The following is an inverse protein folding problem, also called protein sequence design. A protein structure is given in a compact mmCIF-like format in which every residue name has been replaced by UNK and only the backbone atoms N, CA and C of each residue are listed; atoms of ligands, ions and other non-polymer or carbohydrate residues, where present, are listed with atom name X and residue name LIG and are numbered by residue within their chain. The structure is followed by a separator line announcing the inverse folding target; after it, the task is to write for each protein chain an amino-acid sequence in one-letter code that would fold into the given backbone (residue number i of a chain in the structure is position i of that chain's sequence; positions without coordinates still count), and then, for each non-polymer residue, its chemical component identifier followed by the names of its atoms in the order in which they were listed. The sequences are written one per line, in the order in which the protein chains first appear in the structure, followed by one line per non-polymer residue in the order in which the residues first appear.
data_IF_694697704129
#
_entry.id   IF_694697704129
#
_cell.length_a   1.000
_cell.length_b   1.000
_cell.length_c   1.000
_cell.angle_alpha   90.00
_cell.angle_beta   90.00
_cell.angle_gamma   90.00
#
_symmetry.space_group_name_H-M   'P 1'
#
loop_
_entity.id
_entity.type
_entity.pdbx_description
1 polymer ?
#
# COMPACT_ATOMS: atom_id res chain seq x y z
N UNK A 1 6.75 16.38 -1.53
CA UNK A 1 7.49 17.44 -1.72
C UNK A 1 7.51 17.09 -3.37
N UNK A 2 8.05 18.55 -3.62
CA UNK A 2 8.28 18.70 -5.37
C UNK A 2 9.83 18.14 -5.58
N UNK A 3 10.61 17.79 -6.49
CA UNK A 3 12.06 17.64 -6.72
C UNK A 3 11.81 17.99 -8.04
N UNK A 4 13.12 18.72 -8.27
CA UNK A 4 13.67 18.83 -9.58
C UNK A 4 14.60 17.78 -10.44
N UNK A 5 14.07 16.96 -10.80
CA UNK A 5 15.10 15.68 -11.68
C UNK A 5 15.84 16.19 -12.64
N UNK A 6 15.65 17.32 -13.59
CA UNK A 6 16.66 17.63 -14.86
C UNK A 6 16.39 19.46 -14.33
N UNK A 7 17.71 19.79 -14.77
CA UNK A 7 17.70 21.24 -14.42
C UNK A 7 17.60 21.98 -15.56
N UNK A 8 18.18 21.24 -17.12
CA UNK A 8 17.78 21.94 -18.16
C UNK A 8 16.60 21.85 -18.84
N UNK A 9 15.72 21.20 -18.41
CA UNK A 9 14.61 20.86 -19.16
C UNK A 9 13.46 21.59 -17.90
N UNK A 10 14.18 21.51 -16.76
CA UNK A 10 13.58 22.17 -15.21
C UNK A 10 12.34 21.42 -14.77
N UNK A 11 12.38 20.07 -15.43
CA UNK A 11 11.19 18.90 -14.93
C UNK A 11 11.38 18.70 -13.46
N UNK A 12 10.23 18.41 -13.37
CA UNK A 12 9.88 18.20 -11.21
C UNK A 12 8.78 17.03 -11.64
N UNK A 13 9.51 16.41 -10.05
CA UNK A 13 8.25 15.35 -9.70
C UNK A 13 7.89 15.68 -8.53
N UNK A 14 6.52 15.45 -8.03
CA UNK A 14 5.57 15.59 -7.03
C UNK A 14 6.26 13.90 -6.31
N UNK A 15 6.97 13.96 -4.92
CA UNK A 15 7.63 12.30 -4.17
C UNK A 15 6.59 12.45 -3.04
N UNK A 16 6.07 11.61 -2.99
CA UNK A 16 5.57 11.35 -1.36
C UNK A 16 6.48 10.14 -1.16
N UNK A 17 6.09 9.74 0.65
CA UNK A 17 6.28 8.99 1.02
C UNK A 17 5.26 8.46 1.73
N UNK A 18 4.61 7.40 2.57
CA UNK A 18 4.14 6.82 3.02
C UNK A 18 4.58 5.35 3.81
N UNK A 19 4.34 5.61 5.63
CA UNK A 19 4.86 4.08 6.46
C UNK A 19 3.15 4.41 6.61
N UNK A 20 1.97 3.13 6.63
CA UNK A 20 1.22 2.78 6.64
C UNK A 20 1.07 1.97 7.95
N UNK A 21 -0.08 1.95 8.60
CA UNK A 21 -0.68 1.34 9.72
C UNK A 21 0.41 -0.51 9.65
N UNK A 22 0.95 -0.89 10.55
CA UNK A 22 2.38 -2.15 10.38
C UNK A 22 1.42 -3.70 10.60
N UNK A 23 0.18 -2.93 12.03
CA UNK A 23 -0.38 -4.18 12.85
C UNK A 23 -1.69 -3.74 12.80
N UNK A 24 -2.56 -5.35 12.75
CA UNK A 24 -2.51 -6.43 12.70
C UNK A 24 -2.23 -6.43 10.88
N UNK A 25 -1.38 -7.90 11.10
CA UNK A 25 -0.95 -8.27 9.28
C UNK A 25 -1.44 -9.43 9.16
N UNK A 26 -1.92 -9.41 8.23
CA UNK A 26 -2.48 -10.83 8.01
C UNK A 26 -1.64 -12.31 7.33
N UNK A 27 -0.81 -11.79 7.03
CA UNK A 27 -0.04 -12.94 6.69
C UNK A 27 0.49 -13.78 7.98
N UNK A 28 1.19 -12.94 9.09
CA UNK A 28 1.12 -13.73 10.63
C UNK A 28 -0.12 -14.15 10.95
N UNK A 29 -1.31 -13.79 11.04
CA UNK A 29 -2.60 -13.98 11.42
C UNK A 29 -2.70 -15.45 10.94
N UNK A 30 -2.68 -15.32 9.60
CA UNK A 30 -2.77 -16.33 8.93
C UNK A 30 -1.61 -17.78 9.25
N UNK A 31 -0.43 -17.67 9.30
CA UNK A 31 0.69 -18.38 9.28
C UNK A 31 0.85 -18.74 10.80
N UNK A 32 0.73 -17.87 11.30
CA UNK A 32 1.05 -18.01 13.36
C UNK A 32 0.04 -18.46 14.15
N UNK A 33 -1.25 -17.46 13.74
CA UNK A 33 -2.80 -17.81 14.68
C UNK A 33 -3.15 -18.96 13.93
N UNK A 34 -3.01 -19.03 12.14
CA UNK A 34 -4.21 -20.31 11.99
C UNK A 34 -5.61 -19.18 11.72
N UNK A 35 -6.13 -18.09 11.72
CA UNK A 35 -6.79 -17.23 11.53
C UNK A 35 -8.00 -17.75 10.85
N UNK A 36 -9.24 -17.47 11.14
CA UNK A 36 -9.99 -17.95 9.47
C UNK A 36 -10.13 -17.12 9.14
N UNK A 37 -10.37 -16.86 7.65
CA UNK A 37 -9.86 -15.70 6.54
C UNK A 37 -10.71 -14.48 6.88
N UNK A 38 -12.30 -14.97 7.37
CA UNK A 38 -13.13 -13.78 7.80
C UNK A 38 -12.82 -12.80 8.64
N UNK A 39 -11.64 -13.54 9.86
CA UNK A 39 -11.13 -12.29 11.12
C UNK A 39 -9.80 -12.10 10.31
N UNK A 40 -9.23 -12.67 9.71
CA UNK A 40 -8.03 -11.95 8.94
C UNK A 40 -8.48 -10.64 8.18
N UNK A 41 -9.66 -10.49 7.75
CA UNK A 41 -10.14 -8.99 6.92
C UNK A 41 -10.84 -8.23 7.91
N UNK A 42 -11.14 -8.93 8.72
CA UNK A 42 -11.78 -7.41 10.01
C UNK A 42 -10.51 -7.04 10.53
N UNK A 43 -9.72 -8.00 10.88
CA UNK A 43 -8.46 -6.92 11.55
C UNK A 43 -7.68 -6.29 10.13
N UNK A 44 -7.23 -6.38 9.02
CA UNK A 44 -7.22 -5.46 8.04
C UNK A 44 -7.40 -4.35 8.16
N UNK A 45 -8.91 -3.80 8.80
CA UNK A 45 -9.67 -2.52 8.73
C UNK A 45 -9.38 -2.05 9.92
N UNK A 46 -9.41 -2.80 10.88
CA UNK A 46 -7.91 -2.41 12.11
C UNK A 46 -6.95 -1.85 11.90
N UNK A 47 -6.23 -2.15 11.33
CA UNK A 47 -4.58 -2.16 10.93
C UNK A 47 -4.26 -0.09 10.96
N UNK A 48 -5.48 0.62 10.32
CA UNK A 48 -5.30 1.62 10.15
C UNK A 48 -4.85 1.93 8.89
N UNK A 49 -4.35 0.74 8.13
CA UNK A 49 -3.65 0.86 7.08
C UNK A 49 -4.53 1.75 5.55
N UNK A 50 -6.18 1.08 5.52
CA UNK A 50 -6.93 1.60 4.66
C UNK A 50 -7.65 3.24 4.62
N UNK A 51 -8.00 3.67 5.96
CA UNK A 51 -8.23 4.91 5.95
C UNK A 51 -6.85 6.04 5.86
N UNK A 52 -5.90 5.38 6.13
CA UNK A 52 -4.41 6.19 5.77
C UNK A 52 -4.81 6.27 4.33
N UNK A 53 -4.47 5.10 3.60
CA UNK A 53 -4.57 5.53 2.22
C UNK A 53 -5.45 5.96 1.64
N UNK A 54 -6.83 6.06 1.73
CA UNK A 54 -7.71 6.96 1.67
C UNK A 54 -7.22 8.23 1.47
N UNK A 55 -6.90 8.60 3.13
CA UNK A 55 -7.08 10.12 3.16
C UNK A 55 -5.72 10.67 1.98
N UNK A 56 -4.39 9.73 1.98
CA UNK A 56 -3.34 10.00 0.79
C UNK A 56 -4.10 9.99 0.10
N UNK A 57 -5.06 9.20 -0.86
CA UNK A 57 -5.62 8.99 -1.77
C UNK A 57 -6.22 10.68 -2.44
N UNK A 58 -7.23 11.09 -1.34
CA UNK A 58 -7.54 12.31 -1.54
C UNK A 58 -7.05 13.74 -1.42
N UNK A 59 -5.62 13.41 -0.82
CA UNK A 59 -4.66 14.44 -0.86
C UNK A 59 -4.37 14.61 -2.00
N UNK A 60 -3.87 13.63 -2.53
CA UNK A 60 -2.80 13.50 -4.14
C UNK A 60 -4.42 13.56 -4.81
N UNK A 61 -5.59 13.33 -5.56
CA UNK A 61 -6.45 13.92 -6.26
C UNK A 61 -6.05 14.97 -7.03
N UNK A 62 -5.80 16.39 -6.63
CA UNK A 62 -5.28 17.35 -7.23
C UNK A 62 -4.42 17.45 -7.72
N UNK A 63 -2.97 16.80 -7.81
CA UNK A 63 -1.89 16.50 -7.95
C UNK A 63 -1.73 15.57 -8.99
N UNK A 64 -2.95 14.75 -9.48
CA UNK A 64 -2.87 13.53 -9.92
C UNK A 64 -3.83 14.16 -10.82
N UNK A 65 -4.66 15.05 -10.92
CA UNK A 65 -5.21 16.08 -11.89
C UNK A 65 -4.35 16.80 -12.92
N UNK A 66 -3.08 16.85 -12.19
CA UNK A 66 -2.11 17.61 -12.52
C UNK A 66 -0.67 16.83 -12.84
N UNK A 67 -1.12 15.73 -13.45
CA UNK A 67 -0.15 14.63 -13.65
C UNK A 67 0.56 14.47 -14.64
N UNK A 68 -0.22 15.13 -15.59
CA UNK A 68 0.37 15.37 -17.07
C UNK A 68 1.99 16.64 -17.35
N UNK A 69 1.46 17.69 -15.73
CA UNK A 69 2.94 18.25 -15.98
C UNK A 69 3.85 17.71 -14.78
N UNK A 70 3.67 17.52 -13.93
CA UNK A 70 4.09 17.26 -12.74
C UNK A 70 3.89 16.19 -12.52
N UNK A 71 4.57 14.63 -13.06
CA UNK A 71 4.59 13.23 -12.38
C UNK A 71 4.47 13.24 -10.94
N UNK A 72 3.60 12.26 -10.13
CA UNK A 72 3.34 12.11 -8.93
C UNK A 72 4.06 10.68 -8.82
N UNK A 73 5.30 10.94 -7.92
CA UNK A 73 5.32 9.23 -7.35
C UNK A 73 4.87 9.20 -5.86
N UNK A 74 4.05 7.94 -5.56
CA UNK A 74 4.03 7.67 -4.14
C UNK A 74 4.69 6.33 -3.61
N UNK A 75 5.31 6.56 -2.73
CA UNK A 75 6.42 5.35 -2.31
C UNK A 75 6.30 4.93 -0.90
N UNK A 76 7.01 3.78 -0.43
CA UNK A 76 7.30 3.32 0.85
C UNK A 76 6.55 2.16 1.31
N UNK A 77 6.61 2.23 2.51
CA UNK A 77 6.18 0.82 3.19
C UNK A 77 4.64 0.91 3.31
N UNK A 78 4.03 0.40 2.79
CA UNK A 78 2.71 0.40 2.35
C UNK A 78 2.14 -0.46 3.72
N UNK A 79 2.94 -1.20 4.42
CA UNK A 79 2.62 -2.72 4.58
C UNK A 79 1.21 -3.93 4.42
N UNK A 80 1.39 -3.94 3.41
CA UNK A 80 -0.08 -4.41 2.76
C UNK A 80 1.01 -5.66 2.30
N UNK A 81 0.68 -7.17 2.28
CA UNK A 81 0.73 -8.09 1.89
C UNK A 81 0.09 -7.53 0.02
N UNK A 82 0.58 -8.37 -1.06
CA UNK A 82 0.53 -8.66 -2.30
C UNK A 82 -0.58 -9.83 -2.44
N UNK A 83 -2.01 -8.97 -2.95
CA UNK A 83 -3.17 -9.94 -3.01
C UNK A 83 -3.11 -10.60 -4.49
N UNK A 84 -2.49 -10.79 -5.02
CA UNK A 84 -1.30 -11.74 -6.12
C UNK A 84 -0.70 -12.99 -5.30
N UNK A 85 -0.18 -12.97 -3.85
CA UNK A 85 0.49 -13.87 -3.17
C UNK A 85 -0.41 -15.16 -2.46
N UNK A 86 -1.43 -14.57 -2.77
CA UNK A 86 -2.25 -15.33 -2.10
C UNK A 86 -3.60 -16.06 -2.99
N UNK A 87 -2.90 -17.10 -3.53
CA UNK A 87 -3.74 -17.90 -4.50
C UNK A 87 -3.88 -19.15 -4.07
N UNK A 88 -4.65 -20.00 -4.26
CA UNK A 88 -4.52 -21.67 -4.47
C UNK A 88 -3.73 -22.34 -5.03
N UNK A 89 -2.75 -21.49 -6.08
CA UNK A 89 -1.46 -22.01 -7.01
C UNK A 89 -0.46 -21.86 -5.78
N UNK A 90 -0.79 -20.97 -4.94
CA UNK A 90 0.40 -20.40 -3.53
C UNK A 90 0.50 -20.60 -2.49
N UNK A 91 -0.71 -21.46 -1.76
CA UNK A 91 -1.62 -21.62 -0.57
C UNK A 91 -0.19 -22.09 0.28
N UNK A 92 0.48 -23.58 -0.56
CA UNK A 92 1.47 -24.41 0.03
C UNK A 92 2.60 -23.22 0.57
N UNK A 93 2.55 -22.55 0.28
CA UNK A 93 3.84 -21.36 0.15
C UNK A 93 3.62 -20.73 1.64
N UNK A 94 1.87 -20.41 1.81
CA UNK A 94 1.36 -19.47 2.56
C UNK A 94 0.65 -19.93 3.45
N UNK A 95 1.31 -21.25 4.44
CA UNK A 95 0.60 -22.01 5.08
C UNK A 95 -0.86 -22.46 4.98
N UNK A 96 -1.36 -22.78 4.00
CA UNK A 96 -2.34 -23.16 3.08
C UNK A 96 -3.64 -22.31 2.86
N UNK A 97 -2.95 -20.99 3.40
CA UNK A 97 -4.15 -19.86 2.33
C UNK A 97 -3.88 -19.65 1.34
N UNK A 98 -4.99 -19.60 0.65
CA UNK A 98 -4.62 -18.91 -1.02
C UNK A 98 -6.50 -18.34 -1.27
#
# INVERSE_FOLDING_TARGET
VRIRIDEATGQEVELWTAHLGYDPYGPYDACFDGMAVEDIFQREAQSGRTPQAEAIAKDLAPKIAAADETPVLLVGDFNTPSHLDWTEATKDSHCGYG
#
